data_IF_935992771653
#
_entry.id   IF_935992771653
#
_cell.length_a   1.000
_cell.length_b   1.000
_cell.length_c   1.000
_cell.angle_alpha   90.00
_cell.angle_beta   90.00
_cell.angle_gamma   90.00
#
_symmetry.space_group_name_H-M   'P 1'
#
loop_
_entity.id
_entity.type
_entity.pdbx_description
1 polymer ?
#
# COMPACT_ATOMS: atom_id res chain seq x y z
N UNK A 1 -6.51 -6.93 -11.73
CA UNK A 1 -5.73 -6.92 -10.79
C UNK A 1 -5.44 -8.37 -11.14
N UNK A 2 -3.88 -8.79 -10.81
CA UNK A 2 -3.41 -10.02 -11.34
C UNK A 2 -2.76 -10.58 -10.33
N UNK A 3 -2.48 -11.76 -10.17
CA UNK A 3 -1.44 -12.26 -9.40
C UNK A 3 -0.20 -11.98 -8.60
N UNK A 4 0.42 -11.21 -9.66
CA UNK A 4 1.67 -10.72 -9.32
C UNK A 4 1.47 -9.12 -8.70
N UNK A 5 0.50 -8.54 -9.11
CA UNK A 5 -0.15 -7.29 -7.90
C UNK A 5 -0.42 -7.79 -6.64
N UNK A 6 -1.48 -8.57 -6.77
CA UNK A 6 -1.74 -9.36 -5.43
C UNK A 6 -0.13 -9.74 -4.13
N UNK A 7 0.46 -10.19 -4.65
CA UNK A 7 1.87 -10.72 -4.01
C UNK A 7 2.77 -9.32 -3.81
N UNK A 8 2.78 -8.02 -4.52
CA UNK A 8 3.43 -7.17 -4.31
C UNK A 8 2.30 -6.38 -3.26
N UNK A 9 1.00 -6.44 -3.37
CA UNK A 9 0.31 -5.27 -2.37
C UNK A 9 0.33 -5.87 -1.40
N UNK A 10 -0.03 -7.14 -1.05
CA UNK A 10 0.56 -7.95 0.33
C UNK A 10 1.79 -7.73 0.89
N UNK A 11 2.74 -8.21 0.10
CA UNK A 11 3.89 -7.32 0.31
C UNK A 11 3.48 -6.28 1.13
N UNK A 12 3.29 -4.81 0.40
CA UNK A 12 3.45 -3.60 1.00
C UNK A 12 2.39 -3.76 2.39
N UNK A 13 0.85 -3.85 2.67
CA UNK A 13 0.80 -4.01 3.47
C UNK A 13 1.03 -4.73 5.04
N UNK A 14 1.89 -5.97 4.76
CA UNK A 14 2.14 -6.37 5.74
C UNK A 14 4.20 -5.65 6.09
N UNK A 15 4.59 -5.11 5.50
CA UNK A 15 5.52 -4.03 5.70
C UNK A 15 5.23 -2.93 6.96
N UNK A 16 4.28 -2.47 6.16
CA UNK A 16 3.80 -1.53 7.24
C UNK A 16 2.64 -1.33 8.49
N UNK A 17 1.84 -2.55 8.41
CA UNK A 17 0.81 -3.18 9.12
C UNK A 17 0.94 -4.22 10.04
N UNK A 18 1.99 -5.08 9.50
CA UNK A 18 2.78 -6.00 10.55
C UNK A 18 2.67 -7.08 9.19
N UNK A 19 3.97 -8.14 10.04
CA UNK A 19 4.11 -9.38 9.20
C UNK A 19 3.25 -10.64 9.81
N UNK A 20 2.49 -10.49 8.47
CA UNK A 20 1.29 -11.79 8.18
C UNK A 20 0.01 -11.29 8.50
N UNK A 21 -0.22 -9.96 8.18
CA UNK A 21 -1.48 -9.10 8.78
C UNK A 21 -2.91 -9.66 7.16
N UNK A 22 -2.28 -9.72 6.25
CA UNK A 22 -2.74 -10.42 5.02
C UNK A 22 -1.99 -11.42 4.01
N UNK A 23 -2.40 -12.49 2.81
CA UNK A 23 -1.96 -12.79 2.54
C UNK A 23 -2.70 -12.64 0.95
N UNK A 24 -1.67 -12.86 -0.62
CA UNK A 24 -2.17 -12.35 -1.74
C UNK A 24 -3.89 -12.83 -2.39
N UNK A 25 -3.89 -13.91 -1.40
CA UNK A 25 -5.54 -14.45 -1.88
C UNK A 25 -6.54 -13.98 -1.27
N UNK A 26 -6.16 -12.60 -0.02
CA UNK A 26 -7.23 -11.87 0.43
C UNK A 26 -7.21 -10.26 0.03
N UNK A 27 -6.40 -10.03 -1.09
CA UNK A 27 -5.80 -8.72 -1.31
C UNK A 27 -7.21 -8.55 -2.42
N UNK A 28 -8.05 -7.39 -2.49
CA UNK A 28 -9.31 -7.00 -3.38
C UNK A 28 -8.71 -5.58 -3.56
N UNK A 29 -9.50 -5.04 -4.54
CA UNK A 29 -9.56 -3.71 -4.84
C UNK A 29 -9.58 -2.46 -3.63
N UNK A 30 -10.46 -2.50 -2.58
CA UNK A 30 -10.92 -1.90 -1.57
C UNK A 30 -9.39 -1.91 -0.59
N UNK A 31 -9.03 -2.80 -0.27
CA UNK A 31 -7.35 -3.09 0.46
C UNK A 31 -6.70 -2.31 -0.54
N UNK A 32 -6.27 -2.37 -1.63
CA UNK A 32 -5.17 -1.73 -2.53
C UNK A 32 -5.86 -0.36 -2.52
N UNK A 33 -7.35 0.52 -2.67
CA UNK A 33 -7.37 1.72 -2.45
C UNK A 33 -7.15 2.43 -1.16
N UNK A 34 -7.53 1.87 -0.26
CA UNK A 34 -7.04 1.99 1.25
C UNK A 34 -5.54 2.06 1.42
N UNK A 35 -5.18 1.47 1.35
CA UNK A 35 -3.79 1.03 1.07
C UNK A 35 -2.73 2.00 0.47
N UNK A 36 -3.08 2.58 -0.81
CA UNK A 36 -2.68 3.84 -1.53
C UNK A 36 -3.02 4.99 -1.01
N UNK A 37 -3.94 4.98 -0.76
CA UNK A 37 -4.49 6.32 0.26
C UNK A 37 -3.65 6.36 1.48
N UNK A 38 -3.80 5.34 2.63
CA UNK A 38 -2.71 5.79 4.09
C UNK A 38 -1.22 6.20 3.66
N UNK A 39 -0.59 5.63 2.51
CA UNK A 39 0.56 5.68 1.84
C UNK A 39 0.87 7.43 1.17
N UNK A 40 -0.54 7.94 0.43
CA UNK A 40 -0.70 9.26 -0.30
C UNK A 40 -1.20 10.59 0.95
N UNK A 41 -1.73 9.82 2.37
CA UNK A 41 -2.06 10.83 2.89
C UNK A 41 -0.63 11.31 4.65
N UNK A 42 -0.12 10.63 4.02
CA UNK A 42 1.35 10.38 4.87
C UNK A 42 2.25 11.59 4.25
N UNK A 43 1.98 13.20 4.46
CA UNK A 43 2.83 13.95 3.50
C UNK A 43 4.73 13.80 3.66
N UNK A 44 4.76 12.92 4.38
CA UNK A 44 6.10 12.33 4.42
C UNK A 44 6.85 11.68 3.23
N UNK A 45 5.75 11.10 2.83
CA UNK A 45 5.91 9.83 2.56
C UNK A 45 5.29 9.76 0.91
N UNK A 46 4.37 10.69 0.68
CA UNK A 46 3.88 10.58 -0.80
C UNK A 46 5.21 11.76 -1.89
N UNK A 47 6.02 12.54 -0.73
CA UNK A 47 6.95 13.40 -1.18
C UNK A 47 7.80 12.79 -2.03
N UNK A 48 8.00 11.41 -0.98
CA UNK A 48 9.71 10.82 -1.04
C UNK A 48 9.66 9.36 -2.00
N UNK A 49 8.23 8.83 -2.19
CA UNK A 49 8.10 7.67 -2.60
C UNK A 49 7.35 7.74 -3.82
N UNK A 50 7.49 6.46 -4.68
CA UNK A 50 7.19 6.60 -6.42
C UNK A 50 5.47 6.96 -6.77
N UNK A 51 4.95 7.54 -5.69
CA UNK A 51 3.40 8.22 -5.84
C UNK A 51 3.05 9.23 -6.72
N UNK A 52 4.22 9.99 -7.56
CA UNK A 52 4.41 11.50 -8.21
C UNK A 52 4.21 10.21 -9.78
N UNK A 53 3.52 10.80 -10.52
CA UNK A 53 2.46 11.95 -10.74
C UNK A 53 1.09 11.45 -9.77
N UNK A 54 0.69 12.62 -9.08
CA UNK A 54 -0.53 12.74 -8.04
C UNK A 54 -1.53 12.83 -8.67
N UNK A 55 -2.90 12.04 -9.61
CA UNK A 55 -3.83 12.36 -10.14
C UNK A 55 -4.78 13.04 -9.43
N UNK A 56 -5.12 14.25 -9.80
CA UNK A 56 -5.96 15.47 -9.16
C UNK A 56 -6.96 14.56 -9.10
N UNK A 57 -7.33 14.70 -8.04
CA UNK A 57 -8.72 13.82 -7.21
C UNK A 57 -8.62 12.23 -6.65
N UNK A 58 -9.60 11.59 -6.22
CA UNK A 58 -9.61 10.33 -6.00
C UNK A 58 -8.67 9.07 -6.66
N UNK A 59 -7.93 8.29 -6.60
CA UNK A 59 -6.98 7.13 -7.51
C UNK A 59 -8.25 6.73 -7.66
N UNK A 60 -8.18 6.41 -9.05
CA UNK A 60 -8.87 4.72 -9.29
C UNK A 60 -8.14 3.61 -9.10
N UNK A 61 -9.02 2.31 -8.43
CA UNK A 61 -8.46 1.09 -8.22
C UNK A 61 -7.17 0.54 -8.68
N UNK A 62 -7.56 0.77 -10.46
CA UNK A 62 -6.49 0.39 -11.09
C UNK A 62 -4.60 1.09 -11.20
N UNK A 63 -4.95 2.81 -10.97
CA UNK A 63 -3.73 3.74 -10.61
C UNK A 63 -3.84 2.99 -9.58
N UNK A 64 -4.25 3.11 -7.65
CA UNK A 64 -3.86 2.42 -6.75
C UNK A 64 -2.98 1.77 -6.68
N UNK A 65 -3.57 -0.14 -7.58
CA UNK A 65 -2.92 -1.22 -8.14
C UNK A 65 -1.37 -1.26 -8.47
N UNK A 66 -1.79 -0.34 -9.12
CA UNK A 66 -0.10 -0.23 -9.97
C UNK A 66 0.55 0.56 -9.17
N UNK A 67 0.79 1.71 -9.12
CA UNK A 67 1.60 2.30 -8.04
C UNK A 67 2.01 1.35 -6.72
N UNK A 68 1.16 0.23 -5.65
CA UNK A 68 1.44 -0.26 -4.88
C UNK A 68 1.91 -1.55 -5.49
N UNK A 69 1.99 -2.06 -6.96
CA UNK A 69 2.58 -3.15 -7.08
C UNK A 69 4.17 -2.49 -6.90
N UNK A 70 4.58 -1.36 -7.80
CA UNK A 70 5.91 -0.78 -7.77
C UNK A 70 6.50 -1.12 -6.67
N UNK A 71 5.56 -0.64 -5.41
CA UNK A 71 5.87 -0.10 -4.30
C UNK A 71 6.71 -1.65 -3.61
N UNK A 72 5.64 -2.49 -3.74
CA UNK A 72 6.13 -3.70 -3.30
C UNK A 72 7.03 -4.75 -3.89
N UNK A 73 7.54 -4.17 -5.03
CA UNK A 73 8.25 -4.94 -5.98
C UNK A 73 9.45 -4.14 -5.07
N UNK A 74 9.67 -2.94 -5.18
CA UNK A 74 10.95 -2.68 -4.22
C UNK A 74 11.03 -3.20 -3.05
N UNK A 75 10.17 -3.23 -2.04
CA UNK A 75 10.25 -3.59 -0.75
C UNK A 75 10.49 -5.29 -0.60
N UNK A 76 10.24 -5.68 -1.71
CA UNK A 76 10.47 -7.27 -1.93
C UNK A 76 12.00 -7.09 -2.36
N UNK A 77 12.79 -6.16 -3.03
CA UNK A 77 13.88 -6.85 -3.61
C UNK A 77 14.83 -5.89 -2.50
N UNK A 78 14.50 -5.56 -0.90
CA UNK A 78 15.33 -4.89 -0.10
C UNK A 78 15.38 -3.56 -0.55
N UNK A 79 15.46 -2.76 -1.49
CA UNK A 79 14.98 -1.28 -1.76
C UNK A 79 14.45 -0.56 -0.60
N UNK A 80 14.17 -0.42 0.55
CA UNK A 80 13.41 -0.22 1.89
C UNK A 80 13.82 1.74 2.47
N UNK A 81 14.30 1.79 1.90
CA UNK A 81 15.05 3.12 2.77
C UNK A 81 13.93 4.16 2.81
N UNK A 82 13.43 4.73 1.71
CA UNK A 82 12.47 6.15 1.67
C UNK A 82 11.47 5.32 2.36
N UNK A 83 11.06 3.55 2.83
CA UNK A 83 9.64 3.13 2.93
C UNK A 83 10.03 3.81 4.77
N UNK A 84 10.95 3.05 5.23
CA UNK A 84 11.32 2.94 6.68
C UNK A 84 11.32 3.99 7.51
N UNK A 85 11.36 5.20 6.92
CA UNK A 85 11.31 6.62 7.77
C UNK A 85 9.43 6.89 7.69
N UNK A 86 8.89 5.98 6.29
CA UNK A 86 7.32 6.10 7.17
C UNK A 86 6.66 5.04 7.73
N UNK A 87 7.27 4.16 7.83
CA UNK A 87 6.79 2.88 8.24
C UNK A 87 6.05 3.00 9.72
N UNK A 88 6.51 3.97 10.28
CA UNK A 88 6.11 4.11 12.20
C UNK A 88 4.74 4.80 12.17
N UNK A 89 5.04 5.84 10.78
CA UNK A 89 3.81 7.15 10.69
C UNK A 89 2.53 6.34 10.06
N UNK A 90 2.75 5.47 9.04
CA UNK A 90 2.02 4.98 8.43
C UNK A 90 1.20 3.78 9.30
N UNK A 91 1.93 2.93 9.63
CA UNK A 91 1.58 1.74 10.78
C UNK A 91 0.86 2.00 11.54
N UNK A 92 0.83 2.78 12.36
CA UNK A 92 -0.11 3.60 13.18
C UNK A 92 -1.50 4.20 13.20
N UNK A 93 -1.50 4.76 11.60
CA UNK A 93 -2.70 5.18 10.76
C UNK A 93 -3.17 4.06 10.21
N UNK A 94 -4.55 4.14 9.48
CA UNK A 94 -5.63 3.42 9.19
C UNK A 94 -5.22 1.77 9.16
N UNK A 95 -4.97 0.96 10.32
CA UNK A 95 -4.55 -0.06 10.37
C UNK A 95 -6.31 -0.74 10.34
N UNK A 96 -7.08 -0.18 11.00
CA UNK A 96 -8.64 -0.45 11.32
C UNK A 96 -9.16 -0.60 9.89
N UNK A 97 -8.98 0.47 9.16
CA UNK A 97 -9.54 0.76 7.89
C UNK A 97 -8.59 -0.39 6.72
N UNK A 98 -7.45 -0.82 6.92
CA UNK A 98 -7.03 -1.88 6.09
C UNK A 98 -7.40 -3.16 6.46
N UNK A 99 -7.57 -3.74 7.72
CA UNK A 99 -8.73 -4.66 8.06
C UNK A 99 -10.10 -4.85 7.50
N UNK A 100 -10.69 -3.79 7.32
CA UNK A 100 -12.10 -3.50 7.20
C UNK A 100 -12.46 -3.98 5.75
N UNK A 101 -11.46 -3.24 5.00
CA UNK A 101 -11.07 -3.32 3.34
C UNK A 101 -10.43 -5.23 3.19
N UNK A 102 -9.50 -5.36 3.71
CA UNK A 102 -9.43 -6.95 3.91
C UNK A 102 -10.45 -7.63 3.61
N UNK A 103 -11.61 -7.30 4.10
CA UNK A 103 -12.89 -8.23 4.56
C UNK A 103 -13.78 -7.84 3.34
N UNK A 104 -13.67 -6.72 2.76
CA UNK A 104 -14.67 -6.03 1.72
C UNK A 104 -15.47 -5.00 1.96
N UNK A 105 -15.23 -4.67 3.86
CA UNK A 105 -16.29 -4.08 3.88
C UNK A 105 -15.49 -2.28 3.89
#
# INVERSE_FOLDING_TARGET
MDVHDRDYIAAVINYFWGPNLTTPQSINESAAVVAYGALEQTNICSDSMDLVPRPMGVPSSTYAIKQLAKIGKRILSGDTSIYNTCKVKVGVNFKSEIVMALRGI
#
